data_IF_192042528177
#
_entry.id   IF_192042528177
#
_cell.length_a   1.000
_cell.length_b   1.000
_cell.length_c   1.000
_cell.angle_alpha   90.00
_cell.angle_beta   90.00
_cell.angle_gamma   90.00
#
_symmetry.space_group_name_H-M   'P 1'
#
loop_
_entity.id
_entity.type
_entity.pdbx_description
1 polymer ?
#
# COMPACT_ATOMS: atom_id res chain seq x y z
N UNK A 1 -19.21 2.53 -10.50
CA UNK A 1 -17.94 2.12 -9.62
C UNK A 1 -17.16 1.16 -10.40
N UNK A 2 -17.42 0.20 -10.91
CA UNK A 2 -16.82 -1.11 -11.71
C UNK A 2 -16.51 -0.27 -12.92
N UNK A 3 -16.83 0.29 -13.67
CA UNK A 3 -16.35 1.03 -14.91
C UNK A 3 -15.11 1.75 -14.51
N UNK A 4 -15.21 2.67 -13.63
CA UNK A 4 -13.75 3.33 -13.15
C UNK A 4 -12.70 1.97 -13.26
N UNK A 5 -13.03 1.11 -12.08
CA UNK A 5 -11.81 0.39 -11.72
C UNK A 5 -11.60 -0.78 -12.68
N UNK A 6 -12.28 -0.99 -13.33
CA UNK A 6 -11.73 -1.89 -14.90
C UNK A 6 -11.01 -0.73 -16.13
N UNK A 7 -11.23 0.74 -16.15
CA UNK A 7 -10.18 1.50 -16.79
C UNK A 7 -8.94 1.64 -16.39
N UNK A 8 -9.30 2.09 -15.09
CA UNK A 8 -7.99 2.03 -14.24
C UNK A 8 -6.93 0.58 -14.52
N UNK A 9 -7.73 0.07 -14.26
CA UNK A 9 -6.83 -1.88 -14.36
C UNK A 9 -6.48 -1.87 -15.46
N UNK A 10 -7.48 -1.55 -16.84
CA UNK A 10 -6.41 -2.07 -17.99
C UNK A 10 -5.44 -0.87 -18.40
N UNK A 11 -5.38 0.24 -18.00
CA UNK A 11 -4.66 1.37 -18.44
C UNK A 11 -3.02 1.06 -17.42
N UNK A 12 -3.13 0.74 -16.32
CA UNK A 12 -2.08 0.68 -15.25
C UNK A 12 -1.50 -1.39 -16.16
N UNK A 13 -2.15 -1.88 -16.17
CA UNK A 13 -2.06 -3.69 -17.01
C UNK A 13 -1.03 -2.71 -18.22
N UNK A 14 -1.79 -2.33 -19.17
CA UNK A 14 -0.94 -1.66 -20.54
C UNK A 14 0.74 -1.26 -20.34
N UNK A 15 0.30 -0.22 -19.12
CA UNK A 15 1.30 0.39 -18.78
C UNK A 15 2.47 -0.46 -17.98
N UNK A 16 2.54 -0.94 -16.75
CA UNK A 16 3.34 -2.16 -16.28
C UNK A 16 3.65 -3.33 -17.67
N UNK A 17 3.45 -3.90 -18.95
CA UNK A 17 3.52 -5.07 -19.58
C UNK A 17 4.09 -4.09 -20.77
N UNK A 18 3.77 -3.11 -21.54
CA UNK A 18 4.06 -2.56 -22.67
C UNK A 18 5.44 -1.97 -22.52
N UNK A 19 5.80 -1.10 -21.07
CA UNK A 19 6.70 -0.22 -21.19
C UNK A 19 7.78 -0.85 -20.90
N UNK A 20 8.23 -2.27 -20.73
CA UNK A 20 9.58 -3.20 -20.79
C UNK A 20 9.63 -3.84 -22.24
N UNK A 21 8.93 -3.82 -22.74
CA UNK A 21 9.15 -4.75 -24.09
C UNK A 21 9.52 -3.40 -25.24
N UNK A 22 9.22 -2.38 -25.05
CA UNK A 22 9.86 -1.45 -25.69
C UNK A 22 10.80 -0.43 -25.53
N UNK A 23 11.62 -0.13 -26.69
CA UNK A 23 12.67 0.50 -26.50
C UNK A 23 12.69 1.97 -26.09
N UNK A 24 13.22 2.56 -25.06
CA UNK A 24 13.11 3.94 -24.41
C UNK A 24 12.97 4.97 -25.48
N UNK A 25 13.65 4.87 -26.46
CA UNK A 25 13.14 5.91 -27.98
C UNK A 25 11.88 5.92 -28.55
N UNK A 26 11.13 4.96 -28.31
CA UNK A 26 9.84 4.97 -28.63
C UNK A 26 9.18 6.26 -28.19
N UNK A 27 7.72 6.54 -28.82
CA UNK A 27 6.85 7.57 -28.56
C UNK A 27 5.70 7.10 -27.81
N UNK A 28 5.63 5.97 -27.30
CA UNK A 28 5.06 4.99 -26.54
C UNK A 28 5.08 5.66 -25.08
N UNK A 29 6.37 5.59 -24.51
CA UNK A 29 6.95 6.08 -23.39
C UNK A 29 6.37 7.50 -22.93
N UNK A 30 5.59 8.28 -23.99
CA UNK A 30 5.03 9.63 -23.71
C UNK A 30 3.54 9.63 -22.81
N UNK A 31 2.87 7.98 -23.72
CA UNK A 31 1.20 7.98 -22.75
C UNK A 31 1.55 8.10 -21.65
N UNK A 32 2.65 6.91 -21.00
CA UNK A 32 2.40 6.24 -19.61
C UNK A 32 3.35 6.99 -18.75
N UNK A 33 3.62 7.07 -17.48
CA UNK A 33 3.97 7.02 -16.19
C UNK A 33 5.62 6.71 -16.65
N UNK A 34 6.84 7.23 -16.22
CA UNK A 34 7.88 6.47 -16.02
C UNK A 34 8.14 5.16 -15.48
N UNK A 35 8.67 4.28 -15.90
CA UNK A 35 8.73 2.62 -15.79
C UNK A 35 8.68 2.68 -14.21
N UNK A 36 9.64 2.95 -13.56
CA UNK A 36 9.86 2.91 -12.17
C UNK A 36 8.54 2.90 -11.27
N UNK A 37 7.83 4.21 -11.40
CA UNK A 37 6.26 4.25 -11.09
C UNK A 37 5.43 2.99 -11.45
N UNK A 38 5.46 2.06 -12.01
CA UNK A 38 4.55 0.81 -12.20
C UNK A 38 5.29 -0.34 -11.30
N UNK A 39 6.43 0.12 -10.31
CA UNK A 39 6.83 -1.04 -9.46
C UNK A 39 6.44 -0.11 -7.92
N UNK A 40 7.36 1.12 -8.10
CA UNK A 40 6.70 1.93 -6.89
C UNK A 40 5.49 1.94 -6.74
N UNK A 41 4.43 2.00 -7.19
CA UNK A 41 2.80 2.27 -6.63
C UNK A 41 2.89 1.07 -5.56
N UNK A 42 3.01 -0.16 -6.44
CA UNK A 42 2.33 -0.93 -5.43
C UNK A 42 3.31 -1.40 -4.32
N UNK A 43 4.55 -1.18 -4.07
CA UNK A 43 5.50 -1.42 -3.15
C UNK A 43 5.24 -0.38 -2.15
N UNK A 44 4.84 0.29 -2.53
CA UNK A 44 4.29 1.90 -1.48
C UNK A 44 3.33 1.82 -0.63
N UNK A 45 2.36 1.54 -1.46
CA UNK A 45 1.28 0.93 -0.94
C UNK A 45 1.20 -0.36 -0.01
N UNK A 46 1.95 -1.56 0.03
CA UNK A 46 2.07 -2.45 0.45
C UNK A 46 2.87 -2.30 1.73
N UNK A 47 3.45 -1.14 2.09
CA UNK A 47 4.99 -0.79 2.85
C UNK A 47 3.94 -0.05 3.57
N UNK A 48 3.24 1.27 3.13
CA UNK A 48 1.87 1.59 4.19
C UNK A 48 0.76 1.25 4.84
N UNK A 49 0.31 0.29 4.04
CA UNK A 49 -0.49 -0.93 4.49
C UNK A 49 -0.33 -2.07 5.58
N UNK A 50 1.09 -2.63 5.48
CA UNK A 50 2.04 -2.55 6.64
C UNK A 50 2.16 -2.34 7.95
N UNK A 51 2.69 -1.06 7.86
CA UNK A 51 3.05 -0.03 8.43
C UNK A 51 1.80 0.24 9.32
N UNK A 52 0.50 0.87 8.48
CA UNK A 52 -0.44 1.07 9.77
C UNK A 52 -1.04 -0.06 10.01
N UNK A 53 -0.86 -1.40 9.70
CA UNK A 53 -1.77 -2.47 10.58
C UNK A 53 -0.80 -3.41 11.42
N UNK A 54 0.54 -3.03 11.37
CA UNK A 54 1.69 -2.96 12.75
C UNK A 54 1.23 -2.08 13.65
N UNK A 55 0.80 -0.80 13.07
CA UNK A 55 0.88 0.56 14.45
C UNK A 55 0.00 0.26 15.07
N UNK A 56 -1.38 -0.04 14.39
CA UNK A 56 -2.77 -0.84 14.63
C UNK A 56 -2.57 -1.82 15.86
N UNK A 57 -2.26 -2.97 15.77
CA UNK A 57 -1.74 -4.01 16.50
C UNK A 57 -1.20 -3.13 17.65
N UNK A 58 0.39 -2.39 17.20
CA UNK A 58 1.27 -2.53 18.39
C UNK A 58 0.49 -1.49 19.56
N UNK A 59 -0.61 -0.56 19.33
CA UNK A 59 -1.96 0.36 19.90
C UNK A 59 -2.57 0.04 20.22
N UNK A 60 -3.60 -1.48 20.10
CA UNK A 60 -4.23 -2.27 20.71
C UNK A 60 -3.60 -2.87 21.88
N UNK A 61 -2.35 -3.72 21.85
CA UNK A 61 -1.19 -4.82 22.57
C UNK A 61 -1.07 -3.29 23.66
N UNK A 62 -0.65 -2.28 23.10
CA UNK A 62 -0.16 -1.14 24.37
C UNK A 62 -1.80 -1.06 26.04
N UNK A 63 -2.72 -0.79 24.56
CA UNK A 63 -3.81 -0.11 25.31
C UNK A 63 -4.36 -1.16 26.62
N UNK A 64 -4.85 -2.67 25.91
CA UNK A 64 -5.17 -3.82 26.76
C UNK A 64 -3.80 -3.68 27.95
N UNK A 65 -2.28 -4.12 27.19
CA UNK A 65 -1.89 -3.99 28.60
C UNK A 65 -1.78 -2.92 29.84
N UNK A 66 -1.52 -1.80 29.36
CA UNK A 66 -2.21 -0.54 30.42
C UNK A 66 -3.89 -1.07 31.02
N UNK A 67 -4.75 -1.43 30.49
CA UNK A 67 -5.73 -1.91 31.15
C UNK A 67 -6.03 -3.00 32.07
N UNK A 68 -5.03 -3.83 31.70
CA UNK A 68 -4.93 -5.01 32.42
C UNK A 68 -3.52 -4.79 34.09
N UNK A 69 -2.85 -3.77 33.63
CA UNK A 69 -1.97 -3.45 35.01
C UNK A 69 -2.92 -2.54 36.30
N UNK A 70 -3.79 -1.57 35.18
CA UNK A 70 -4.70 -0.46 36.18
C UNK A 70 -6.02 -1.60 36.55
N UNK A 71 -6.27 -2.63 36.16
CA UNK A 71 -7.40 -3.44 36.97
C UNK A 71 -6.17 -4.36 38.08
N UNK A 72 -5.13 -4.50 37.66
CA UNK A 72 -4.14 -5.23 38.70
C UNK A 72 -4.13 -4.47 40.05
N UNK A 73 -3.94 -3.17 39.87
CA UNK A 73 -3.64 -2.02 40.82
C UNK A 73 -4.49 -1.97 41.44
N UNK A 74 -5.74 -1.90 41.15
CA UNK A 74 -7.47 -1.62 41.87
C UNK A 74 -7.33 -3.23 42.67
N UNK A 75 -6.95 -3.96 42.31
CA UNK A 75 -7.36 -5.47 43.26
C UNK A 75 -6.01 -5.62 44.21
N UNK A 76 -5.45 -4.95 44.31
CA UNK A 76 -4.02 -5.07 45.33
C UNK A 76 -4.45 -3.94 46.52
N UNK A 77 -5.13 -2.65 45.83
CA UNK A 77 -5.28 -1.62 47.35
C UNK A 77 -6.55 -2.04 47.41
#
# INVERSE_FOLDING_TARGET
MLLAAAVVFVYYTIWALLLPVFDASSSIHAFFPAREWAVRLPAFILVVGLSVIGAFIGNTIIKENRKKAEKARLRTA
#
